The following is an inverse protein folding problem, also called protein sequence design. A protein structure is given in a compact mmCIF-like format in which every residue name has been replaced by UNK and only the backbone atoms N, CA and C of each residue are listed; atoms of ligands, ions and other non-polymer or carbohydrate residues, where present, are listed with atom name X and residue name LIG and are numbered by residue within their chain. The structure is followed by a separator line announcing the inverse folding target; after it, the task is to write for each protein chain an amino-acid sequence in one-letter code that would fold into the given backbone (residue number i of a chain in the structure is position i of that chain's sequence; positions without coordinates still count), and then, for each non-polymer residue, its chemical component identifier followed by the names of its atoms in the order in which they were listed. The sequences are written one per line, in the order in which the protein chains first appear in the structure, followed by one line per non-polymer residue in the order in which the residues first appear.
data_IF_227598566556
#
_entry.id   IF_227598566556
#
_cell.length_a   1.000
_cell.length_b   1.000
_cell.length_c   1.000
_cell.angle_alpha   90.00
_cell.angle_beta   90.00
_cell.angle_gamma   90.00
#
_symmetry.space_group_name_H-M   'P 1'
#
loop_
_entity.id
_entity.type
_entity.pdbx_description
1 polymer ?
#
# COMPACT_ATOMS: atom_id res chain seq x y z
N UNK A 1 -14.88 3.90 4.43
CA UNK A 1 -14.72 2.75 5.53
C UNK A 1 -15.30 3.79 7.10
N UNK A 2 -15.95 3.43 7.68
CA UNK A 2 -16.18 3.81 8.84
C UNK A 2 -16.13 5.43 9.57
N UNK A 3 -15.46 6.38 8.59
CA UNK A 3 -15.00 8.13 8.59
C UNK A 3 -13.88 8.18 8.90
N UNK A 4 -13.36 9.40 8.74
CA UNK A 4 -12.21 9.53 8.70
C UNK A 4 -11.40 8.87 9.71
N UNK A 5 -11.86 9.46 11.52
CA UNK A 5 -11.54 8.91 12.28
C UNK A 5 -11.35 7.92 12.78
N UNK A 6 -12.13 6.74 12.45
CA UNK A 6 -12.41 5.12 13.06
C UNK A 6 -11.35 4.81 11.54
N UNK A 7 -10.68 5.51 10.50
CA UNK A 7 -9.64 4.78 9.74
C UNK A 7 -8.35 4.93 10.33
N UNK A 8 -7.91 6.20 11.06
CA UNK A 8 -6.99 6.93 11.70
C UNK A 8 -6.52 5.92 12.52
N UNK A 9 -7.21 5.22 13.35
CA UNK A 9 -7.72 4.34 14.82
C UNK A 9 -6.73 2.89 13.78
N UNK A 10 -7.60 2.51 12.77
CA UNK A 10 -7.23 1.59 12.46
C UNK A 10 -5.92 1.51 11.68
N UNK A 11 -5.38 2.66 11.12
CA UNK A 11 -4.04 2.47 10.47
C UNK A 11 -3.08 2.37 11.71
N UNK A 12 -3.39 3.43 12.19
CA UNK A 12 -2.34 3.19 13.58
C UNK A 12 -2.29 1.79 14.02
N UNK A 13 -3.14 0.91 14.53
CA UNK A 13 -3.16 -0.34 15.29
C UNK A 13 -2.74 -1.03 14.06
N UNK A 14 -2.63 -0.85 12.63
CA UNK A 14 -1.82 -1.61 11.61
C UNK A 14 -0.29 -2.05 12.01
N UNK A 15 -0.18 -0.24 11.71
CA UNK A 15 1.19 -0.39 12.21
C UNK A 15 2.09 -0.65 13.26
N UNK A 16 1.51 -0.09 14.38
CA UNK A 16 1.81 -0.89 15.82
C UNK A 16 1.85 -2.54 15.96
N UNK A 17 0.90 -3.14 15.35
CA UNK A 17 1.32 -4.73 15.22
C UNK A 17 2.18 -5.14 14.27
N UNK A 18 2.21 -4.50 13.46
CA UNK A 18 3.15 -5.49 12.71
C UNK A 18 4.34 -4.77 13.34
N UNK A 19 5.01 -3.83 13.51
CA UNK A 19 6.13 -3.01 14.28
C UNK A 19 6.61 -3.74 15.34
N UNK A 20 5.67 -4.54 16.39
CA UNK A 20 5.62 -5.39 17.23
C UNK A 20 6.04 -6.90 16.64
N UNK A 21 5.37 -6.71 16.00
CA UNK A 21 5.38 -8.47 15.34
C UNK A 21 7.07 -8.86 14.19
N UNK A 22 7.18 -7.82 13.84
CA UNK A 22 8.32 -8.24 12.95
C UNK A 22 9.29 -7.51 13.61
N UNK A 23 9.53 -6.48 14.54
CA UNK A 23 10.84 -6.16 15.23
C UNK A 23 11.12 -6.51 16.59
N UNK A 24 10.21 -7.00 17.00
CA UNK A 24 9.72 -7.50 18.33
C UNK A 24 10.55 -8.96 18.61
N UNK A 25 9.63 -9.91 17.52
CA UNK A 25 9.78 -11.33 17.64
C UNK A 25 10.99 -12.15 16.83
N UNK A 26 12.08 -11.38 16.22
CA UNK A 26 12.58 -12.70 15.15
C UNK A 26 12.85 -13.60 16.13
N UNK A 27 12.49 -14.84 15.62
CA UNK A 27 13.15 -16.08 15.91
C UNK A 27 14.07 -16.23 14.89
N UNK A 28 15.20 -17.08 15.71
CA UNK A 28 16.37 -17.72 14.78
C UNK A 28 15.86 -18.68 13.84
N UNK A 29 15.98 -18.30 12.50
CA UNK A 29 15.49 -19.82 10.95
C UNK A 29 13.88 -19.06 10.67
N UNK A 30 12.89 -18.39 11.48
CA UNK A 30 12.08 -17.68 10.90
C UNK A 30 12.09 -17.15 9.63
N UNK A 31 10.96 -17.62 8.70
CA UNK A 31 11.13 -16.89 7.08
C UNK A 31 10.37 -15.94 7.45
N UNK A 32 11.05 -14.93 6.91
CA UNK A 32 10.41 -13.51 7.02
C UNK A 32 9.62 -13.17 6.19
N UNK A 33 9.03 -13.26 4.62
CA UNK A 33 7.78 -13.72 4.04
C UNK A 33 6.49 -14.19 5.14
N UNK A 34 6.65 -15.28 5.71
CA UNK A 34 6.05 -16.13 6.48
C UNK A 34 5.42 -14.61 7.72
N UNK A 35 6.46 -14.75 8.99
CA UNK A 35 6.81 -13.38 9.84
C UNK A 35 5.79 -12.29 9.26
N UNK A 36 5.89 -11.83 8.12
CA UNK A 36 5.04 -10.65 7.14
C UNK A 36 3.70 -10.52 7.43
N UNK A 37 3.51 -11.98 7.23
CA UNK A 37 2.33 -12.58 6.23
C UNK A 37 1.22 -12.45 7.99
N UNK A 38 1.98 -13.24 8.65
CA UNK A 38 1.40 -13.29 10.10
C UNK A 38 0.85 -12.21 11.17
N UNK A 39 1.95 -11.11 10.67
CA UNK A 39 1.64 -9.96 11.48
C UNK A 39 0.52 -8.78 10.75
N UNK A 40 0.80 -9.35 9.39
CA UNK A 40 -0.65 -8.54 8.92
C UNK A 40 -2.13 -9.24 9.29
N UNK A 41 -2.04 -10.66 9.44
CA UNK A 41 -3.14 -11.40 9.42
C UNK A 41 -3.60 -10.60 11.08
N UNK A 42 -2.45 -10.90 12.11
CA UNK A 42 -2.85 -10.41 13.19
C UNK A 42 -3.48 -9.13 13.77
N UNK A 43 -2.86 -7.86 12.49
CA UNK A 43 -3.31 -6.62 12.30
C UNK A 43 -4.63 -6.74 12.15
N UNK A 44 -4.96 -6.90 11.36
CA UNK A 44 -6.20 -7.79 10.92
C UNK A 44 -7.41 -7.64 12.60
N UNK A 45 -7.10 -8.81 12.94
CA UNK A 45 -7.46 -9.68 13.78
C UNK A 45 -7.20 -8.23 15.27
N UNK A 46 -6.58 -7.63 15.26
CA UNK A 46 -6.81 -6.64 16.42
C UNK A 46 -7.77 -5.87 16.00
N UNK A 47 -8.05 -4.91 15.05
CA UNK A 47 -8.76 -3.89 14.48
C UNK A 47 -10.21 -4.56 14.31
N UNK A 48 -10.33 -5.48 14.07
CA UNK A 48 -11.90 -6.45 13.84
C UNK A 48 -12.16 -6.25 15.12
N UNK A 49 -11.15 -6.87 16.59
CA UNK A 49 -11.61 -7.41 17.51
C UNK A 49 -11.98 -5.35 17.86
N UNK A 50 -11.40 -4.98 17.97
CA UNK A 50 -11.43 -3.67 18.03
C UNK A 50 -12.78 -2.85 17.79
N UNK A 51 -13.17 -3.06 16.48
CA UNK A 51 -14.29 -2.27 15.71
C UNK A 51 -15.34 -3.12 16.51
N UNK A 52 -15.52 -4.44 17.37
CA UNK A 52 -16.93 -5.29 17.47
C UNK A 52 -17.03 -4.94 18.96
N UNK A 53 -15.98 -4.65 19.79
CA UNK A 53 -15.80 -3.95 21.37
C UNK A 53 -16.58 -2.78 21.32
N UNK A 54 -16.80 -1.70 20.03
CA UNK A 54 -16.43 -0.05 20.34
C UNK A 54 -18.24 -0.47 19.11
N UNK A 55 -19.28 -0.20 19.10
CA UNK A 55 -20.22 0.18 18.02
C UNK A 55 -20.12 1.69 17.40
N UNK A 56 -19.06 2.69 18.10
CA UNK A 56 -18.68 3.88 17.24
C UNK A 56 -17.88 3.56 16.06
N UNK A 57 -17.12 2.24 16.43
CA UNK A 57 -15.84 1.65 15.54
C UNK A 57 -16.45 0.79 14.70
N UNK A 58 -17.66 0.66 14.50
CA UNK A 58 -18.09 -0.23 13.49
C UNK A 58 -17.78 -0.14 11.96
N UNK A 59 -17.50 -0.90 11.57
CA UNK A 59 -16.94 -1.32 10.00
C UNK A 59 -15.70 -0.03 9.68
N UNK A 60 -14.73 -0.11 10.83
CA UNK A 60 -13.55 0.79 10.62
C UNK A 60 -12.55 -0.52 10.01
N UNK A 61 -11.78 -0.11 9.23
CA UNK A 61 -10.16 -0.86 8.18
C UNK A 61 -9.83 0.01 7.60
N UNK A 62 -8.89 -0.30 7.49
CA UNK A 62 -7.59 0.63 6.56
C UNK A 62 -6.94 -0.75 5.67
N UNK A 63 -6.18 -0.08 4.20
CA UNK A 63 -5.26 -0.81 3.22
C UNK A 63 -4.22 -0.64 4.28
N UNK A 64 -3.41 -1.33 3.28
CA UNK A 64 -2.09 -1.70 4.20
C UNK A 64 -1.29 -1.79 2.49
N UNK A 65 -0.15 -1.48 2.48
CA UNK A 65 1.30 -1.80 1.89
C UNK A 65 2.31 -1.67 2.43
N UNK A 66 3.33 -2.84 2.64
CA UNK A 66 4.12 -2.60 3.32
C UNK A 66 5.71 -3.14 2.46
N UNK A 67 6.95 -2.93 2.61
CA UNK A 67 8.08 -3.51 1.67
C UNK A 67 8.92 -3.91 2.84
N UNK A 68 8.88 -5.21 2.86
CA UNK A 68 10.00 -6.13 4.14
C UNK A 68 11.36 -6.41 3.52
N UNK A 69 12.24 -5.91 3.57
CA UNK A 69 13.41 -6.24 3.46
C UNK A 69 14.52 -7.08 4.37
N UNK A 70 15.28 -7.97 3.34
CA UNK A 70 16.67 -8.89 3.94
C UNK A 70 17.55 -7.92 3.53
N UNK A 71 19.02 -8.64 3.89
CA UNK A 71 19.84 -8.52 3.89
C UNK A 71 20.37 -8.89 1.83
N UNK A 72 18.79 -9.67 1.62
CA UNK A 72 19.40 -10.30 0.17
C UNK A 72 17.97 -10.64 -0.55
N UNK A 73 17.19 -10.08 0.05
CA UNK A 73 15.74 -9.97 -0.67
C UNK A 73 14.78 -9.14 -0.21
N UNK A 74 13.57 -8.84 -0.53
CA UNK A 74 12.79 -7.95 -0.30
C UNK A 74 10.90 -8.44 -0.64
N UNK A 75 9.77 -7.99 0.22
CA UNK A 75 8.73 -8.69 -0.67
C UNK A 75 7.79 -7.38 -0.07
N UNK A 76 6.97 -7.22 -0.97
CA UNK A 76 6.16 -6.51 -0.59
C UNK A 76 4.24 -7.04 -0.56
N UNK A 77 3.71 -6.70 0.50
CA UNK A 77 2.81 -7.18 0.97
C UNK A 77 1.48 -6.07 1.15
N UNK A 78 0.59 -6.56 0.28
CA UNK A 78 -0.63 -5.55 0.15
C UNK A 78 -1.95 -6.00 0.69
N UNK A 79 -2.75 -5.48 0.88
CA UNK A 79 -4.07 -5.25 1.32
C UNK A 79 -4.94 -3.53 0.85
N UNK A 80 -5.40 -3.99 -0.22
CA UNK A 80 -6.21 -2.48 0.03
C UNK A 80 -5.87 -2.05 -1.79
N UNK A 81 -6.14 -0.74 -2.15
CA UNK A 81 -5.77 -0.28 -3.13
C UNK A 81 -4.46 0.91 -2.75
N UNK A 82 -4.06 1.01 -2.14
CA UNK A 82 -2.65 1.55 -1.68
C UNK A 82 -1.34 0.68 -2.70
N UNK A 83 -0.30 1.47 -3.53
CA UNK A 83 0.19 0.46 -4.12
C UNK A 83 1.70 0.65 -4.10
N UNK A 84 2.40 0.18 -4.06
CA UNK A 84 3.96 -0.04 -4.52
C UNK A 84 4.41 -0.31 -5.59
N UNK A 85 5.10 0.84 -6.08
CA UNK A 85 5.80 0.90 -7.47
C UNK A 85 7.08 0.68 -7.21
N UNK A 86 7.83 0.37 -8.61
CA UNK A 86 9.62 0.17 -8.71
C UNK A 86 9.99 1.28 -9.98
N UNK A 87 10.50 1.54 -9.40
CA UNK A 87 11.58 2.34 -10.74
C UNK A 87 12.68 1.82 -10.66
N UNK A 88 12.87 1.18 -11.83
CA UNK A 88 14.08 0.20 -12.25
C UNK A 88 14.71 1.08 -14.12
N UNK A 89 16.11 1.29 -14.05
CA UNK A 89 16.35 1.81 -15.79
C UNK A 89 15.53 2.73 -16.30
N UNK A 90 14.74 3.70 -15.44
CA UNK A 90 14.03 4.80 -15.74
C UNK A 90 12.32 4.66 -16.33
N UNK A 91 12.21 3.13 -15.68
CA UNK A 91 10.76 2.47 -16.31
C UNK A 91 10.08 2.37 -14.63
N UNK A 92 8.69 2.86 -14.53
CA UNK A 92 8.01 2.62 -13.55
C UNK A 92 7.48 1.42 -13.55
N UNK A 93 6.82 0.62 -12.64
CA UNK A 93 6.25 -0.73 -12.79
C UNK A 93 5.54 -1.01 -11.27
N UNK A 94 4.39 -0.61 -11.48
CA UNK A 94 3.45 -1.35 -10.29
C UNK A 94 3.59 -2.77 -9.90
N UNK A 95 3.84 -2.89 -8.59
CA UNK A 95 4.20 -4.33 -8.34
C UNK A 95 2.84 -4.59 -7.43
N UNK A 96 2.35 -4.13 -6.89
CA UNK A 96 1.26 -4.33 -6.24
C UNK A 96 -0.55 -4.68 -7.37
N UNK A 97 -1.15 -5.14 -7.31
CA UNK A 97 -2.96 -5.31 -7.88
C UNK A 97 -3.85 -4.90 -6.89
N UNK A 98 -4.41 -3.95 -7.32
CA UNK A 98 -5.30 -3.34 -6.19
C UNK A 98 -6.38 -4.22 -5.60
N UNK A 99 -7.19 -4.07 -4.65
CA UNK A 99 -8.29 -5.01 -4.28
C UNK A 99 -9.66 -3.79 -4.24
N UNK A 100 -9.77 -3.64 -5.62
CA UNK A 100 -10.62 -2.71 -6.09
C UNK A 100 -11.43 -3.52 -6.91
N UNK A 101 -12.95 -2.91 -6.56
CA UNK A 101 -14.16 -3.67 -8.18
C UNK A 101 -13.66 -3.93 -9.37
N UNK A 102 -13.50 -2.32 -9.89
CA UNK A 102 -12.82 -2.49 -11.00
C UNK A 102 -11.43 -2.94 -11.47
N UNK A 103 -10.97 -3.46 -10.51
CA UNK A 103 -9.58 -4.22 -11.08
C UNK A 103 -9.74 -5.96 -10.94
N UNK A 104 -10.58 -5.65 -10.17
CA UNK A 104 -11.20 -7.49 -10.75
C UNK A 104 -12.23 -7.40 -12.27
N UNK A 105 -13.07 -6.91 -12.11
CA UNK A 105 -13.80 -6.50 -13.65
C UNK A 105 -12.52 -6.23 -15.02
N UNK A 106 -11.57 -5.58 -14.61
CA UNK A 106 -10.43 -5.59 -15.66
C UNK A 106 -9.92 -7.27 -15.90
N UNK A 107 -9.62 -7.69 -14.96
CA UNK A 107 -8.90 -9.04 -14.44
C UNK A 107 -9.85 -10.22 -15.19
N UNK A 108 -10.96 -10.06 -14.91
CA UNK A 108 -12.18 -11.16 -15.77
C UNK A 108 -12.26 -10.61 -17.02
N UNK A 109 -11.80 -9.89 -17.50
CA UNK A 109 -12.15 -9.24 -18.90
C UNK A 109 -13.05 -8.39 -18.99
N UNK A 110 -13.67 -8.11 -18.14
CA UNK A 110 -14.97 -7.85 -18.54
C UNK A 110 -15.12 -5.95 -18.50
N UNK A 111 -13.78 -5.76 -18.24
CA UNK A 111 -13.95 -4.17 -18.28
C UNK A 111 -12.46 -3.76 -18.96
N UNK A 112 -12.34 -3.05 -19.69
CA UNK A 112 -11.06 -2.52 -19.92
C UNK A 112 -10.50 -1.49 -18.57
N UNK A 113 -9.07 -1.35 -19.11
CA UNK A 113 -8.17 -0.41 -17.99
C UNK A 113 -9.00 1.17 -18.36
N UNK A 114 -8.87 1.54 -19.10
CA UNK A 114 -9.63 2.59 -19.77
C UNK A 114 -11.15 3.10 -18.99
N UNK A 115 -11.94 2.36 -19.26
CA UNK A 115 -12.89 1.95 -18.78
C UNK A 115 -12.94 1.89 -16.99
N UNK A 116 -12.09 1.52 -16.56
CA UNK A 116 -11.86 1.54 -14.88
C UNK A 116 -11.45 2.34 -14.28
N UNK A 117 -10.29 3.50 -15.11
CA UNK A 117 -10.10 4.86 -14.70
C UNK A 117 -11.11 5.78 -14.51
N UNK A 118 -12.21 5.74 -15.41
CA UNK A 118 -13.80 6.36 -15.50
C UNK A 118 -14.81 5.89 -14.53
N UNK A 119 -14.59 5.08 -14.17
CA UNK A 119 -15.48 4.23 -13.47
C UNK A 119 -16.22 4.97 -12.11
N UNK A 120 -17.29 5.47 -11.78
CA UNK A 120 -17.96 6.19 -10.61
C UNK A 120 -17.51 4.42 -9.32
N UNK A 121 -16.94 3.85 -9.74
CA UNK A 121 -17.19 2.44 -9.02
C UNK A 121 -15.44 2.22 -8.65
N UNK A 122 -14.53 3.29 -9.59
CA UNK A 122 -12.93 3.09 -9.05
C UNK A 122 -12.67 3.31 -7.48
N UNK A 123 -13.50 3.92 -6.44
CA UNK A 123 -13.10 3.43 -5.55
C UNK A 123 -13.20 2.90 -4.76
N UNK A 124 -14.51 1.87 -5.05
CA UNK A 124 -14.92 0.82 -4.03
C UNK A 124 -13.88 -0.33 -4.36
N UNK A 125 -13.16 -0.90 -2.58
CA UNK A 125 -12.23 -1.78 -2.79
C UNK A 125 -13.15 -2.85 -1.88
N UNK A 126 -12.33 -4.09 -1.97
CA UNK A 126 -13.15 -5.40 -2.14
C UNK A 126 -12.19 -5.83 -0.70
N UNK A 127 -10.86 -5.34 -0.45
CA UNK A 127 -10.72 -5.98 0.51
C UNK A 127 -9.55 -4.63 1.76
N UNK A 128 -10.12 -4.95 2.28
CA UNK A 128 -9.24 -4.07 3.53
C UNK A 128 -9.08 -4.50 5.32
N UNK A 129 -7.96 -4.03 5.89
CA UNK A 129 -8.02 -4.73 7.03
C UNK A 129 -8.98 -4.37 8.05
N UNK A 130 -9.60 -5.71 8.96
CA UNK A 130 -10.41 -4.97 9.92
C UNK A 130 -11.84 -5.05 9.82
N UNK A 131 -12.23 -5.08 8.37
CA UNK A 131 -13.66 -5.37 7.77
C UNK A 131 -14.26 -6.74 7.56
N UNK A 132 -13.55 -7.84 8.11
CA UNK A 132 -13.73 -9.49 7.64
C UNK A 132 -12.58 -10.10 9.02
N UNK A 133 -13.10 -11.10 9.56
CA UNK A 133 -12.97 -11.42 10.40
C UNK A 133 -11.37 -12.32 10.15
N UNK A 134 -11.28 -12.71 8.68
CA UNK A 134 -10.12 -12.98 8.05
C UNK A 134 -9.70 -12.10 6.98
N UNK A 135 -8.53 -12.21 6.62
CA UNK A 135 -7.81 -11.87 5.53
C UNK A 135 -6.94 -12.19 5.17
N UNK A 136 -6.45 -12.37 3.43
CA UNK A 136 -5.31 -12.86 3.02
C UNK A 136 -4.48 -11.45 2.34
N UNK A 137 -3.15 -11.44 2.61
CA UNK A 137 -2.87 -10.23 2.41
C UNK A 137 -2.00 -10.77 1.24
N UNK A 138 -2.09 -10.60 0.05
CA UNK A 138 -0.97 -10.71 -1.31
C UNK A 138 0.21 -10.52 -1.35
N UNK A 139 1.16 -11.12 -1.56
CA UNK A 139 2.57 -10.99 -1.11
C UNK A 139 3.25 -11.24 -2.38
N UNK A 140 4.46 -10.40 -2.83
CA UNK A 140 5.38 -10.49 -3.95
C UNK A 140 6.66 -9.97 -3.67
N UNK A 141 7.45 -11.43 -3.91
CA UNK A 141 8.89 -11.34 -4.16
C UNK A 141 9.44 -10.87 -5.07
N UNK A 142 10.32 -9.93 -4.76
CA UNK A 142 11.08 -8.82 -5.24
C UNK A 142 12.37 -8.94 -5.34
N UNK A 143 13.05 -9.14 -6.26
CA UNK A 143 14.92 -9.26 -6.77
C UNK A 143 14.88 -7.84 -6.48
N UNK A 144 15.07 -7.42 -5.59
CA UNK A 144 15.85 -5.86 -5.81
C UNK A 144 17.20 -5.64 -6.20
N UNK A 145 17.54 -4.50 -7.18
CA UNK A 145 18.34 -4.22 -7.50
C UNK A 145 19.26 -2.92 -7.00
N UNK A 146 20.44 -2.70 -6.46
CA UNK A 146 21.28 -1.76 -6.96
C UNK A 146 21.08 -0.42 -7.38
N UNK A 147 20.25 0.33 -7.06
CA UNK A 147 19.51 1.56 -7.64
C UNK A 147 17.97 1.60 -8.06
N UNK A 148 17.29 0.49 -7.57
CA UNK A 148 16.04 0.19 -7.53
C UNK A 148 15.38 1.85 -6.53
N UNK A 149 14.18 2.30 -7.49
CA UNK A 149 13.62 2.90 -6.32
C UNK A 149 12.17 2.28 -5.83
N UNK A 150 11.82 1.97 -4.45
CA UNK A 150 10.34 1.93 -4.89
C UNK A 150 9.35 3.00 -3.82
N UNK A 151 8.71 2.99 -4.19
CA UNK A 151 7.81 4.01 -4.32
C UNK A 151 6.27 3.03 -3.72
N UNK A 152 6.02 4.14 -2.23
CA UNK A 152 5.10 2.90 -1.17
C UNK A 152 3.70 4.53 -1.44
N UNK A 153 2.73 4.08 -1.71
CA UNK A 153 1.70 5.05 -1.50
C UNK A 153 0.44 4.71 -1.57
N UNK A 154 -0.60 5.87 -0.59
CA UNK A 154 -1.87 5.86 -0.74
C UNK A 154 -2.23 6.41 -2.15
N UNK A 155 -3.92 5.95 -2.13
CA UNK A 155 -4.82 6.64 -3.16
C UNK A 155 -5.13 7.85 -3.83
N UNK A 156 -4.80 8.80 -2.79
CA UNK A 156 -4.76 9.93 -2.63
C UNK A 156 -3.57 10.28 -3.50
N UNK A 157 -2.62 10.26 -3.90
CA UNK A 157 -1.49 9.92 -4.71
C UNK A 157 -1.87 9.48 -6.16
N UNK A 158 -1.90 8.56 -6.28
CA UNK A 158 -2.35 7.71 -7.58
C UNK A 158 -3.67 8.14 -8.43
N UNK A 159 -4.69 8.86 -7.58
CA UNK A 159 -6.12 8.86 -8.24
C UNK A 159 -5.63 10.74 -8.81
N UNK A 160 -4.84 11.70 -8.09
CA UNK A 160 -4.14 12.74 -9.12
C UNK A 160 -3.05 12.78 -10.20
N UNK A 161 -2.77 11.76 -9.68
CA UNK A 161 -1.16 11.56 -10.73
C UNK A 161 -1.10 10.47 -11.62
N UNK A 162 -0.96 10.31 -12.56
CA UNK A 162 -0.87 9.14 -13.51
C UNK A 162 0.18 8.45 -13.74
N UNK A 163 0.09 7.32 -13.91
CA UNK A 163 2.04 6.89 -13.96
C UNK A 163 3.15 7.59 -14.46
N UNK A 164 3.04 8.15 -16.04
CA UNK A 164 3.95 9.08 -16.97
C UNK A 164 4.16 10.31 -15.59
N UNK A 165 3.42 10.74 -14.91
CA UNK A 165 4.01 12.04 -14.05
C UNK A 165 4.50 11.44 -12.98
N UNK A 166 4.08 10.46 -12.00
CA UNK A 166 5.14 9.83 -11.09
C UNK A 166 6.43 9.18 -11.82
N UNK A 167 6.23 8.61 -12.90
CA UNK A 167 7.55 8.23 -13.41
C UNK A 167 8.84 9.29 -13.46
N UNK A 168 7.86 10.38 -14.32
CA UNK A 168 8.97 11.59 -14.45
C UNK A 168 9.32 12.65 -13.24
N UNK A 169 8.60 12.38 -12.22
CA UNK A 169 9.54 12.57 -11.13
C UNK A 169 9.90 12.26 -10.13
N UNK A 170 10.11 10.83 -10.95
CA UNK A 170 10.88 9.74 -9.43
C UNK A 170 11.74 9.69 -10.49
N UNK A 171 12.04 10.22 -11.77
CA UNK A 171 13.41 9.62 -12.96
C UNK A 171 14.61 11.33 -12.86
N UNK A 172 13.74 12.14 -11.60
CA UNK A 172 14.71 13.53 -11.29
C UNK A 172 16.22 13.00 -10.81
N UNK A 173 17.48 13.31 -11.09
CA UNK A 173 18.44 13.28 -10.26
C UNK A 173 18.40 14.11 -9.15
N UNK A 174 17.58 14.14 -7.88
CA UNK A 174 17.21 14.86 -6.97
C UNK A 174 17.48 13.60 -6.16
N UNK A 175 17.47 14.28 -4.83
CA UNK A 175 17.11 13.74 -3.06
C UNK A 175 16.02 13.10 -2.97
N UNK A 176 15.94 11.80 -2.52
CA UNK A 176 14.73 11.03 -2.31
C UNK A 176 14.03 11.94 -1.82
N UNK A 177 13.85 12.56 -0.49
CA UNK A 177 13.20 13.47 0.13
C UNK A 177 12.57 14.59 -0.73
N UNK A 178 13.40 15.28 -1.22
CA UNK A 178 12.94 16.12 -2.92
C UNK A 178 12.27 15.42 -3.64
N UNK A 179 11.88 14.33 -4.30
CA UNK A 179 11.15 13.15 -5.27
C UNK A 179 10.19 13.44 -4.44
N UNK A 180 10.01 12.66 -3.10
CA UNK A 180 9.23 12.70 -2.39
C UNK A 180 7.91 14.06 -2.17
N UNK A 181 8.72 15.11 -1.57
CA UNK A 181 8.09 16.71 -1.84
C UNK A 181 7.61 17.08 -3.13
N UNK A 182 8.03 16.32 -4.00
CA UNK A 182 7.37 16.83 -5.65
C UNK A 182 6.13 16.43 -5.96
N UNK A 183 6.24 14.63 -5.62
CA UNK A 183 5.03 14.23 -5.75
C UNK A 183 4.01 14.80 -5.12
N UNK A 184 3.91 14.83 -3.70
CA UNK A 184 3.11 15.34 -2.65
C UNK A 184 2.48 16.65 -3.24
N UNK A 185 3.42 17.61 -3.80
CA UNK A 185 3.05 18.78 -3.93
C UNK A 185 2.19 18.65 -5.50
N UNK A 186 2.83 17.65 -6.45
CA UNK A 186 1.86 17.89 -8.05
C UNK A 186 0.43 16.91 -7.65
N UNK A 187 0.43 16.29 -6.77
CA UNK A 187 -0.49 15.74 -6.52
C UNK A 187 -1.66 16.85 -5.83
N UNK A 188 -1.41 17.70 -5.03
CA UNK A 188 -2.31 18.42 -4.03
C UNK A 188 -2.33 19.72 -5.25
N UNK A 189 -1.32 19.76 -6.11
CA UNK A 189 -1.74 21.33 -7.49
C UNK A 189 -2.84 20.47 -7.95
N UNK A 190 -2.67 19.07 -9.08
CA UNK A 190 -3.60 18.50 -9.59
C UNK A 190 -5.52 18.09 -9.17
N UNK A 191 -5.49 18.61 -7.55
CA UNK A 191 -6.62 18.32 -6.97
C UNK A 191 -6.65 17.90 -5.15
N UNK A 192 -6.08 17.21 -4.98
CA UNK A 192 -5.76 16.96 -3.51
C UNK A 192 -6.77 16.93 -3.03
N UNK A 193 -7.93 16.12 -3.71
CA UNK A 193 -9.48 15.25 -2.93
C UNK A 193 -9.14 14.57 -1.49
N UNK A 194 -7.86 14.14 -1.09
CA UNK A 194 -7.70 12.86 -0.17
C UNK A 194 -6.48 13.21 0.26
N UNK A 195 -5.85 11.97 1.41
CA UNK A 195 -4.94 12.28 1.90
C UNK A 195 -3.94 11.63 1.48
N UNK A 196 -2.60 12.50 1.54
CA UNK A 196 -1.61 11.81 0.35
C UNK A 196 -0.85 11.70 1.12
N UNK A 197 0.05 10.27 1.11
CA UNK A 197 1.12 9.37 1.81
C UNK A 197 2.30 9.07 0.53
N UNK A 198 3.20 9.50 0.90
CA UNK A 198 3.99 8.36 0.07
C UNK A 198 5.67 8.29 0.95
N UNK A 199 6.09 7.29 0.65
CA UNK A 199 7.37 6.59 1.20
C UNK A 199 8.12 6.12 0.22
N UNK A 200 9.32 6.48 -0.26
CA UNK A 200 10.73 6.27 -1.30
C UNK A 200 11.55 5.36 -0.36
N UNK A 201 11.85 4.38 -0.77
CA UNK A 201 13.13 3.44 -0.67
C UNK A 201 13.59 3.22 -2.04
N UNK A 202 15.63 3.95 -1.52
CA UNK A 202 15.95 3.27 -2.63
C UNK A 202 17.18 1.98 -1.79
N UNK A 203 17.20 0.65 -2.89
CA UNK A 203 18.05 0.09 -2.51
C UNK A 203 19.82 0.54 -3.06
N UNK A 204 20.97 -0.18 -2.00
CA UNK A 204 21.71 0.89 -2.06
C UNK A 204 22.82 -0.61 -2.58
N UNK A 205 24.17 -0.39 -3.06
CA UNK A 205 24.95 -1.19 -3.30
C UNK A 205 25.66 -2.11 -2.01
#
# INVERSE_FOLDING_TARGET
MGGAAAGEIASSIAVEEILRLLVGCREPGAVLPDMARNAVIAANDAIYSRAQRNPRLNGMGTTLVTLVVDERSAWVLNVGDSRCYRLRDSRLEQITVDHSLVEEQVRMGRMSHSDALRSPLRNVITRALGTQTSVTPDCFDIQAEPGDVFMLCSDGLTRELADPAVESILRCNVPLDVRCARLIEAAKKAGGHDNITCILVQALA
#
